data_IF_187248925119
#
_entry.id   IF_187248925119
#
_cell.length_a   1.000
_cell.length_b   1.000
_cell.length_c   1.000
_cell.angle_alpha   90.00
_cell.angle_beta   90.00
_cell.angle_gamma   90.00
#
_symmetry.space_group_name_H-M   'P 1'
#
loop_
_entity.id
_entity.type
_entity.pdbx_description
1 polymer ?
#
# COMPACT_ATOMS: atom_id res chain seq x y z
N UNK A 1 6.96 1.23 0.15
CA UNK A 1 6.06 1.70 -1.06
C UNK A 1 6.34 0.49 -2.09
N UNK A 2 7.41 0.17 -2.56
CA UNK A 2 7.49 -0.63 -3.44
C UNK A 2 7.18 -1.62 -3.40
N UNK A 3 6.84 -2.01 -2.32
CA UNK A 3 6.21 -4.32 -1.87
C UNK A 3 5.04 -3.81 -2.01
N UNK A 4 3.90 -2.89 -1.47
CA UNK A 4 3.11 -2.42 -1.92
C UNK A 4 2.21 -1.93 -3.44
N UNK A 5 2.80 -1.08 -4.09
CA UNK A 5 2.59 -1.39 -5.50
C UNK A 5 2.85 -2.64 -6.28
N UNK A 6 3.63 -3.73 -5.98
CA UNK A 6 3.82 -4.83 -6.41
C UNK A 6 2.57 -5.58 -6.01
N UNK A 7 2.36 -5.90 -4.74
CA UNK A 7 0.77 -6.38 -4.48
C UNK A 7 -0.59 -5.45 -5.04
N UNK A 8 -0.45 -4.70 -5.09
CA UNK A 8 -1.04 -3.94 -6.18
C UNK A 8 -1.85 -4.16 -7.55
N UNK A 9 -0.27 -4.70 -8.27
CA UNK A 9 -0.41 -4.72 -9.35
C UNK A 9 -0.60 -6.49 -9.93
N UNK A 10 -0.11 -7.16 -8.85
CA UNK A 10 -0.32 -8.62 -8.41
C UNK A 10 -2.40 -8.93 -8.35
N UNK A 11 -2.42 -7.98 -7.47
CA UNK A 11 -4.24 -7.93 -7.31
C UNK A 11 -4.93 -7.19 -8.85
N UNK A 12 -4.76 -6.53 -9.46
CA UNK A 12 -5.17 -5.94 -10.79
C UNK A 12 -4.93 -6.97 -11.74
N UNK A 13 -3.90 -8.08 -11.71
CA UNK A 13 -3.64 -8.84 -12.51
C UNK A 13 -4.61 -9.98 -11.87
N UNK A 14 -4.54 -10.83 -11.34
CA UNK A 14 -6.04 -11.62 -10.56
C UNK A 14 -7.02 -11.33 -10.91
N UNK A 15 -7.84 -10.14 -10.46
CA UNK A 15 -9.21 -9.93 -10.86
C UNK A 15 -9.18 -9.45 -12.13
N UNK A 16 -8.89 -9.26 -13.08
CA UNK A 16 -8.24 -9.07 -14.53
C UNK A 16 -8.53 -11.02 -15.19
N UNK A 17 -7.63 -11.46 -14.40
CA UNK A 17 -7.89 -13.29 -14.90
C UNK A 17 -8.66 -13.73 -14.54
N UNK A 18 -9.63 -13.87 -13.03
CA UNK A 18 -11.06 -14.28 -12.83
C UNK A 18 -12.38 -13.47 -13.78
N UNK A 19 -12.01 -12.97 -14.28
CA UNK A 19 -13.11 -11.90 -15.38
C UNK A 19 -13.20 -12.91 -16.76
N UNK A 20 -13.58 -13.66 -16.93
CA UNK A 20 -13.82 -15.12 -17.88
C UNK A 20 -12.91 -14.35 -19.28
N UNK A 21 -11.49 -14.75 -19.27
CA UNK A 21 -10.59 -14.00 -20.48
C UNK A 21 -11.08 -14.95 -21.87
N UNK A 22 -11.81 -13.96 -22.64
CA UNK A 22 -12.64 -14.23 -24.38
C UNK A 22 -12.17 -13.22 -25.08
N UNK A 23 -11.14 -14.27 -26.04
CA UNK A 23 -10.25 -13.75 -27.00
C UNK A 23 -11.16 -12.81 -27.53
N UNK A 24 -10.59 -12.09 -28.72
CA UNK A 24 -11.13 -11.09 -29.65
C UNK A 24 -12.39 -10.98 -29.63
N UNK A 25 -12.97 -9.97 -28.23
CA UNK A 25 -14.26 -9.67 -28.13
C UNK A 25 -13.75 -8.56 -27.38
N UNK A 26 -14.30 -6.81 -28.23
CA UNK A 26 -14.01 -5.97 -27.59
C UNK A 26 -14.82 -5.94 -26.06
N UNK A 27 -14.48 -5.00 -25.54
CA UNK A 27 -15.66 -4.78 -24.01
C UNK A 27 -16.46 -3.35 -24.64
N UNK A 28 -15.95 -2.85 -25.83
CA UNK A 28 -16.75 -1.74 -26.40
C UNK A 28 -17.74 -1.95 -26.84
N UNK A 29 -19.23 -1.49 -27.22
CA UNK A 29 -20.52 -1.58 -27.75
C UNK A 29 -20.09 -1.32 -29.32
N UNK A 30 -19.74 -1.76 -30.21
CA UNK A 30 -19.31 -1.54 -31.93
C UNK A 30 -20.16 -2.86 -32.67
N UNK A 31 -21.23 -2.91 -32.43
CA UNK A 31 -22.28 -3.67 -32.63
C UNK A 31 -21.94 -5.10 -33.33
N UNK A 32 -20.80 -5.82 -32.23
CA UNK A 32 -20.14 -6.97 -32.31
C UNK A 32 -21.58 -8.26 -31.63
N UNK A 33 -21.54 -9.48 -32.70
CA UNK A 33 -22.58 -10.35 -32.08
C UNK A 33 -22.28 -10.68 -30.25
N UNK A 34 -21.18 -10.75 -30.29
CA UNK A 34 -20.65 -11.34 -28.92
C UNK A 34 -19.78 -10.08 -27.55
N UNK A 35 -19.89 -9.94 -26.86
CA UNK A 35 -19.20 -9.20 -25.66
C UNK A 35 -18.22 -9.91 -24.20
N UNK A 36 -17.70 -9.34 -24.30
CA UNK A 36 -16.88 -9.42 -23.01
C UNK A 36 -17.21 -9.08 -21.86
N UNK A 37 -17.50 -10.03 -20.77
CA UNK A 37 -17.99 -8.80 -19.38
C UNK A 37 -17.18 -7.92 -19.17
N UNK A 38 -18.10 -6.29 -18.89
CA UNK A 38 -17.49 -5.53 -18.85
C UNK A 38 -17.54 -5.36 -16.93
N UNK A 39 -17.89 -6.32 -16.46
CA UNK A 39 -17.85 -5.41 -15.08
C UNK A 39 -16.33 -6.42 -14.05
N UNK A 40 -15.49 -7.06 -14.83
CA UNK A 40 -13.78 -7.18 -14.12
C UNK A 40 -13.34 -5.80 -14.57
N UNK A 41 -13.11 -5.58 -16.29
CA UNK A 41 -12.93 -4.18 -16.31
C UNK A 41 -12.84 -2.84 -15.68
N UNK A 42 -14.24 -2.66 -15.12
CA UNK A 42 -14.59 -1.53 -14.60
C UNK A 42 -14.37 -1.40 -12.68
N UNK A 43 -14.07 -2.91 -12.76
CA UNK A 43 -13.17 -3.26 -11.28
C UNK A 43 -12.04 -2.75 -11.02
N UNK A 44 -11.42 -3.05 -12.30
CA UNK A 44 -9.98 -3.07 -12.18
C UNK A 44 -9.35 -1.16 -12.58
N UNK A 45 -10.11 -1.08 -13.45
CA UNK A 45 -10.36 0.40 -13.72
C UNK A 45 -10.48 1.58 -11.84
N UNK A 46 -11.42 0.86 -11.25
CA UNK A 46 -11.56 1.31 -10.15
C UNK A 46 -10.40 1.11 -9.10
N UNK A 47 -9.95 -0.36 -9.04
CA UNK A 47 -9.03 -0.57 -8.54
C UNK A 47 -7.38 -0.08 -8.84
N UNK A 48 -6.64 0.56 -9.80
CA UNK A 48 -6.07 1.60 -10.60
C UNK A 48 -5.80 2.80 -9.84
N UNK A 49 -7.44 3.86 -9.83
CA UNK A 49 -7.29 4.74 -8.98
C UNK A 49 -7.36 5.19 -7.64
N UNK A 50 -7.45 4.09 -7.25
CA UNK A 50 -7.44 3.98 -5.60
C UNK A 50 -6.54 3.64 -5.50
N UNK A 51 -5.38 2.69 -5.82
CA UNK A 51 -4.58 2.59 -5.63
C UNK A 51 -3.48 3.56 -5.63
N UNK A 52 -3.68 4.34 -6.78
CA UNK A 52 -2.60 5.55 -7.09
C UNK A 52 -2.86 6.45 -5.94
N UNK A 53 -4.37 6.98 -5.61
CA UNK A 53 -4.39 7.52 -4.39
C UNK A 53 -3.63 7.32 -3.12
N UNK A 54 -3.95 6.21 -2.79
CA UNK A 54 -3.36 5.40 -1.71
C UNK A 54 -1.79 5.30 -1.74
N UNK A 55 -0.92 5.41 -2.98
CA UNK A 55 0.49 5.20 -3.62
C UNK A 55 1.01 6.71 -3.15
N UNK A 56 0.52 7.85 -3.66
CA UNK A 56 0.64 9.03 -3.76
C UNK A 56 0.90 9.23 -2.44
N UNK A 57 -0.61 9.32 -1.35
CA UNK A 57 -0.16 8.94 0.35
C UNK A 57 0.78 9.10 0.88
N UNK A 58 0.63 7.58 1.02
CA UNK A 58 2.07 6.88 1.51
C UNK A 58 3.23 7.39 0.70
N UNK A 59 3.69 7.35 -0.33
CA UNK A 59 4.82 8.37 -0.44
C UNK A 59 5.15 9.64 0.07
N UNK A 60 3.67 10.80 -0.14
CA UNK A 60 3.94 11.64 0.40
C UNK A 60 4.09 11.60 1.71
N UNK A 61 3.45 10.27 3.25
CA UNK A 61 3.83 10.14 4.22
C UNK A 61 5.36 9.96 4.68
N UNK A 62 6.27 8.24 3.42
CA UNK A 62 7.27 8.28 3.86
C UNK A 62 8.56 9.60 3.50
N UNK A 63 8.52 10.05 2.44
CA UNK A 63 9.16 11.35 2.54
C UNK A 63 9.25 12.19 3.82
N UNK A 64 8.12 12.95 4.11
CA UNK A 64 8.06 14.09 5.59
C UNK A 64 8.38 13.07 7.14
N UNK A 65 8.02 11.38 6.95
CA UNK A 65 8.99 10.79 7.74
C UNK A 65 10.46 10.63 7.96
N UNK A 66 11.27 10.90 6.36
CA UNK A 66 12.43 10.85 6.29
C UNK A 66 13.36 12.22 6.62
N UNK A 67 12.30 13.33 6.23
CA UNK A 67 12.64 14.65 6.07
C UNK A 67 12.57 15.00 7.97
N UNK A 68 11.60 14.20 9.16
CA UNK A 68 11.50 14.49 10.00
C UNK A 68 12.87 13.69 11.22
N UNK A 69 12.88 12.66 10.41
CA UNK A 69 13.53 11.52 11.58
C UNK A 69 15.28 11.45 11.08
N UNK A 70 15.41 12.27 10.32
CA UNK A 70 16.55 12.00 8.74
C UNK A 70 17.38 10.79 8.68
N UNK A 71 16.27 9.47 8.86
CA UNK A 71 16.79 8.49 8.28
C UNK A 71 15.10 7.59 7.56
N UNK A 72 15.87 6.34 6.91
CA UNK A 72 14.34 5.72 6.68
C UNK A 72 14.63 4.14 7.58
N UNK A 73 15.32 4.29 8.48
CA UNK A 73 15.13 2.83 9.50
C UNK A 73 13.97 2.57 10.26
N UNK A 74 13.99 1.46 9.58
CA UNK A 74 12.59 1.18 10.45
C UNK A 74 13.18 0.39 11.67
N UNK A 75 13.18 -0.09 13.02
CA UNK A 75 13.63 -0.39 14.08
C UNK A 75 11.98 -1.47 14.80
N UNK A 76 11.99 -2.52 14.70
CA UNK A 76 10.64 -3.40 14.98
C UNK A 76 11.01 -3.68 16.44
N UNK A 77 11.23 -2.91 17.58
CA UNK A 77 11.60 -3.79 19.01
C UNK A 77 10.28 -4.85 19.04
N UNK A 78 9.98 -5.32 19.73
CA UNK A 78 9.02 -5.98 20.49
C UNK A 78 8.34 -5.07 21.41
N UNK A 79 7.18 -5.28 21.90
CA UNK A 79 6.56 -4.60 22.53
C UNK A 79 6.68 -5.07 23.96
N UNK A 80 7.76 -5.95 24.37
CA UNK A 80 8.45 -5.78 25.79
C UNK A 80 10.19 -4.85 26.09
N UNK A 81 10.22 -4.70 24.66
CA UNK A 81 11.48 -4.37 24.71
C UNK A 81 11.09 -2.32 24.63
N UNK A 82 9.87 -2.65 23.88
CA UNK A 82 9.06 -0.89 23.86
C UNK A 82 9.09 -0.69 25.35
N UNK A 83 8.24 -1.73 26.17
CA UNK A 83 7.94 -1.10 27.49
C UNK A 83 8.89 -0.82 28.60
N UNK A 84 9.99 -1.70 28.15
CA UNK A 84 11.76 -1.96 29.12
C UNK A 84 12.57 -0.56 28.95
N UNK A 85 12.61 0.06 27.18
CA UNK A 85 12.70 1.25 27.01
C UNK A 85 12.28 2.21 27.82
N UNK A 86 10.95 2.49 27.54
CA UNK A 86 10.29 3.19 28.51
C UNK A 86 10.79 3.64 29.91
N UNK A 87 10.54 2.12 30.26
CA UNK A 87 10.97 1.93 31.69
C UNK A 87 12.21 2.84 32.33
N UNK A 88 13.37 2.11 31.05
CA UNK A 88 15.03 2.68 31.46
C UNK A 88 14.95 4.20 30.92
N UNK A 89 14.11 4.87 30.04
CA UNK A 89 14.70 6.42 29.49
C UNK A 89 13.71 6.95 30.56
N UNK A 90 12.79 6.29 31.46
CA UNK A 90 11.68 7.36 32.18
C UNK A 90 12.61 7.66 33.34
N UNK A 91 14.09 7.41 34.16
CA UNK A 91 14.43 7.11 35.17
C UNK A 91 15.66 7.79 35.18
N UNK A 92 15.75 8.91 34.55
CA UNK A 92 16.98 9.65 34.89
C UNK A 92 16.73 11.26 34.74
N UNK A 93 16.11 11.45 36.13
CA UNK A 93 15.86 12.93 36.97
C UNK A 93 16.80 12.93 37.42
N UNK A 94 17.40 14.62 37.44
CA UNK A 94 18.47 14.90 38.07
C UNK A 94 19.22 14.74 39.78
N UNK A 95 18.73 13.79 40.30
CA UNK A 95 18.56 13.50 41.89
C UNK A 95 19.87 12.76 42.06
N UNK A 96 20.55 12.20 41.23
CA UNK A 96 22.02 11.64 41.61
C UNK A 96 23.11 12.65 41.78
N UNK A 97 22.75 13.63 42.37
CA UNK A 97 23.92 14.93 42.77
C UNK A 97 23.27 15.88 43.54
N UNK A 98 23.98 15.14 45.07
CA UNK A 98 24.01 15.67 46.27
C UNK A 98 24.53 17.82 46.42
#
# INVERSE_FOLDING_TARGET
VLGLAMITYAVNVFLFATGRLTLDRPPVLNGAEAYTDPLPQALVLTAIVISFGMSALVVVLALRSYLESGGDEIDVIGEAEVARRIERDGVSGPEARR
#
